data_IF_000926773799
#
_entry.id   IF_000926773799
#
_cell.length_a   1.000
_cell.length_b   1.000
_cell.length_c   1.000
_cell.angle_alpha   90.00
_cell.angle_beta   90.00
_cell.angle_gamma   90.00
#
_symmetry.space_group_name_H-M   'P 1'
#
loop_
_entity.id
_entity.type
_entity.pdbx_description
1 polymer ?
#
# COMPACT_ATOMS: atom_id res chain seq x y z
N UNK A 1 21.31 -17.66 0.90
CA UNK A 1 22.40 -16.73 1.08
C UNK A 1 22.61 -16.10 -0.35
N UNK A 2 21.67 -15.62 -0.91
CA UNK A 2 22.51 -14.69 -2.37
C UNK A 2 20.76 -14.37 -2.90
N UNK A 3 21.12 -13.23 -3.23
CA UNK A 3 20.30 -12.24 -4.16
C UNK A 3 19.82 -11.91 -2.89
N UNK A 4 20.03 -10.52 -2.37
CA UNK A 4 19.69 -9.08 -2.29
C UNK A 4 20.18 -8.58 -3.55
N UNK A 5 19.29 -8.74 -4.10
CA UNK A 5 19.49 -7.93 -5.83
C UNK A 5 19.32 -6.54 -5.55
N UNK A 6 19.53 -5.88 -6.83
CA UNK A 6 19.97 -4.57 -6.96
C UNK A 6 18.44 -3.85 -7.04
N UNK A 7 17.57 -4.86 -7.47
CA UNK A 7 16.03 -3.82 -7.29
C UNK A 7 15.73 -3.81 -6.09
N UNK A 8 16.37 -3.66 -5.11
CA UNK A 8 16.31 -2.89 -3.72
C UNK A 8 16.35 -1.52 -3.45
N UNK A 9 17.28 -1.00 -4.77
CA UNK A 9 17.46 0.29 -5.15
C UNK A 9 16.84 1.48 -4.96
N UNK A 10 15.33 0.72 -5.76
CA UNK A 10 13.98 1.36 -5.36
C UNK A 10 13.63 1.44 -4.59
N UNK A 11 13.24 0.41 -4.07
CA UNK A 11 12.77 0.41 -2.39
C UNK A 11 12.92 0.41 -1.38
N UNK A 12 14.66 0.73 -1.08
CA UNK A 12 15.51 0.78 -0.01
C UNK A 12 14.86 1.38 1.47
N UNK A 13 13.67 2.43 1.12
CA UNK A 13 13.16 2.92 1.94
C UNK A 13 11.80 2.27 2.61
N UNK A 14 11.82 1.07 1.69
CA UNK A 14 10.17 0.56 1.67
C UNK A 14 9.92 -0.73 2.78
N UNK A 15 11.50 -1.07 2.48
CA UNK A 15 11.81 -2.35 3.41
C UNK A 15 11.92 -2.00 4.91
N UNK A 16 12.58 -0.84 4.97
CA UNK A 16 12.92 -0.44 6.88
C UNK A 16 11.52 0.18 7.84
N UNK A 17 10.95 -0.21 7.47
CA UNK A 17 9.52 0.10 8.02
C UNK A 17 8.74 -0.04 9.16
N UNK A 18 8.79 0.40 10.38
CA UNK A 18 8.49 -0.66 11.64
C UNK A 18 6.93 -1.28 11.72
N UNK A 19 6.17 -0.77 10.72
CA UNK A 19 4.56 -1.95 10.74
C UNK A 19 5.20 -3.14 10.78
N UNK A 20 6.26 -3.85 10.66
CA UNK A 20 6.70 -5.22 10.68
C UNK A 20 7.02 -5.47 12.66
N UNK A 21 7.22 -4.56 13.10
CA UNK A 21 7.24 -5.12 14.60
C UNK A 21 5.83 -4.74 15.57
N UNK A 22 5.19 -4.13 14.81
CA UNK A 22 3.69 -3.11 15.51
C UNK A 22 2.68 -4.63 14.74
N UNK A 23 2.99 -5.57 14.99
CA UNK A 23 1.80 -6.82 15.10
C UNK A 23 0.85 -6.70 16.57
N UNK A 24 -0.26 -5.90 16.76
CA UNK A 24 -0.94 -6.04 17.65
C UNK A 24 -2.22 -7.00 17.99
N UNK A 25 -1.96 -7.65 18.92
CA UNK A 25 -3.34 -8.59 19.44
C UNK A 25 -4.41 -8.52 19.63
N UNK A 26 -5.67 -9.11 19.46
CA UNK A 26 -6.99 -9.02 19.13
C UNK A 26 -7.84 -8.27 19.74
N UNK A 27 -7.13 -7.75 21.29
CA UNK A 27 -8.02 -7.23 22.02
C UNK A 27 -8.14 -5.80 21.30
N UNK A 28 -6.60 -5.61 20.91
CA UNK A 28 -6.67 -4.08 20.20
C UNK A 28 -7.42 -3.72 19.40
N UNK A 29 -7.23 -4.48 17.91
CA UNK A 29 -8.38 -4.64 17.00
C UNK A 29 -9.82 -4.78 17.86
N UNK A 30 -10.64 -5.44 19.08
CA UNK A 30 -11.17 -5.27 19.82
C UNK A 30 -12.14 -3.78 19.53
N UNK A 31 -11.19 -3.19 20.39
CA UNK A 31 -11.06 -2.01 20.91
C UNK A 31 -11.05 -0.58 19.74
N UNK A 32 -10.27 -0.94 18.52
CA UNK A 32 -10.47 -0.26 17.51
C UNK A 32 -11.52 -0.27 17.13
N UNK A 33 -11.67 -1.51 16.93
CA UNK A 33 -13.87 -1.46 15.96
C UNK A 33 -14.31 -1.04 17.19
N UNK A 34 -14.59 -0.97 18.19
CA UNK A 34 -15.29 -0.24 19.16
C UNK A 34 -15.47 1.33 18.95
N UNK A 35 -14.33 1.67 18.73
CA UNK A 35 -14.31 3.23 18.81
C UNK A 35 -14.61 3.68 17.43
N UNK A 36 -13.91 3.02 16.36
CA UNK A 36 -14.90 3.22 15.28
C UNK A 36 -16.21 3.57 14.78
N UNK A 37 -16.75 2.34 15.62
CA UNK A 37 -18.26 2.49 15.62
C UNK A 37 -18.89 3.27 16.62
N UNK A 38 -18.09 4.01 17.61
CA UNK A 38 -18.19 5.47 17.99
C UNK A 38 -18.76 6.60 17.37
N UNK A 39 -17.44 6.59 16.45
CA UNK A 39 -17.67 7.91 15.44
C UNK A 39 -18.74 7.39 14.16
N UNK A 40 -19.21 6.19 14.00
CA UNK A 40 -19.23 5.42 12.46
C UNK A 40 -20.43 4.31 13.08
N UNK A 41 -21.87 4.25 12.85
CA UNK A 41 -22.16 3.35 13.92
C UNK A 41 -22.82 2.70 12.79
N UNK A 42 -22.53 3.14 11.52
CA UNK A 42 -22.79 2.07 10.33
C UNK A 42 -21.33 1.41 9.93
N UNK A 43 -20.20 1.30 10.43
CA UNK A 43 -18.72 1.27 10.15
C UNK A 43 -19.24 -1.05 10.39
N UNK A 44 -18.64 -1.55 9.23
CA UNK A 44 -18.70 -2.81 9.08
C UNK A 44 -17.03 -3.25 8.92
N UNK A 45 -16.30 -4.25 9.80
CA UNK A 45 -15.07 -4.65 9.44
C UNK A 45 -15.00 -5.51 8.35
N UNK A 46 -16.24 -6.07 7.88
CA UNK A 46 -15.84 -7.08 6.67
C UNK A 46 -16.42 -5.82 5.44
N UNK A 47 -17.39 -4.82 5.72
CA UNK A 47 -16.94 -3.82 4.40
C UNK A 47 -15.59 -3.08 4.31
N UNK A 48 -14.83 -3.14 5.44
CA UNK A 48 -13.36 -2.71 5.49
C UNK A 48 -12.60 -3.37 4.75
N UNK A 49 -12.67 -4.52 4.96
CA UNK A 49 -12.32 -5.58 4.27
C UNK A 49 -12.18 -5.63 2.69
N UNK A 50 -13.65 -5.84 2.59
CA UNK A 50 -13.57 -5.94 0.77
C UNK A 50 -13.62 -4.89 0.14
N UNK A 51 -13.31 -3.27 1.09
CA UNK A 51 -13.07 -1.96 0.19
C UNK A 51 -11.35 -2.00 0.09
N UNK A 52 -11.10 -2.69 0.83
CA UNK A 52 -8.96 -3.06 0.80
C UNK A 52 -9.17 -3.76 -0.08
N UNK A 53 -9.56 -5.39 -0.60
CA UNK A 53 -9.57 -5.93 -1.25
C UNK A 53 -9.51 -5.68 -2.67
N UNK A 54 -10.63 -4.99 -2.87
CA UNK A 54 -11.21 -4.82 -4.09
C UNK A 54 -11.17 -3.34 -4.50
N UNK A 55 -10.52 -2.54 -3.86
CA UNK A 55 -10.42 -1.34 -4.44
C UNK A 55 -9.76 -0.12 -3.75
N UNK A 56 -9.48 -0.53 -2.64
CA UNK A 56 -8.32 0.48 -1.99
C UNK A 56 -7.02 0.31 -2.28
N UNK A 57 -6.61 -1.02 -2.19
CA UNK A 57 -5.26 -1.47 -2.18
C UNK A 57 -4.72 -1.70 -3.82
N UNK A 58 -5.63 -1.96 -4.83
CA UNK A 58 -5.32 -2.02 -5.75
C UNK A 58 -5.80 -0.40 -6.66
N UNK A 59 -6.31 0.05 -6.40
CA UNK A 59 -6.26 1.70 -6.41
C UNK A 59 -4.53 1.99 -5.86
N UNK A 60 -4.23 2.03 -4.78
CA UNK A 60 -3.01 3.11 -4.26
C UNK A 60 -1.79 2.22 -5.13
N UNK A 61 -1.86 0.64 -5.23
CA UNK A 61 -0.73 0.14 -5.96
C UNK A 61 -0.73 0.68 -7.24
N UNK A 62 -1.60 0.25 -7.99
CA UNK A 62 -1.50 0.61 -9.23
C UNK A 62 -0.92 2.40 -9.48
N UNK A 63 -1.62 3.43 -8.51
CA UNK A 63 -1.26 4.86 -8.53
C UNK A 63 0.24 4.82 -8.30
N UNK A 64 0.69 3.95 -7.79
CA UNK A 64 2.41 3.96 -7.26
C UNK A 64 3.29 3.73 -8.10
N UNK A 65 2.59 2.49 -9.17
CA UNK A 65 3.52 2.44 -9.95
C UNK A 65 3.09 3.06 -11.52
N UNK A 66 2.44 3.52 -11.86
CA UNK A 66 1.55 4.43 -12.66
C UNK A 66 2.77 6.03 -11.68
N UNK A 67 2.98 5.95 -10.90
CA UNK A 67 3.96 7.75 -10.46
C UNK A 67 3.33 8.84 -10.75
N UNK A 68 1.69 8.26 -10.54
CA UNK A 68 0.11 9.16 -10.00
C UNK A 68 0.32 9.68 -8.83
N UNK A 69 0.93 10.72 -9.00
CA UNK A 69 1.16 11.66 -7.24
C UNK A 69 0.35 12.70 -6.77
N UNK A 70 -0.78 12.76 -8.05
CA UNK A 70 -2.04 13.45 -7.35
C UNK A 70 -3.02 12.63 -6.95
N UNK A 71 -3.31 11.64 -7.39
CA UNK A 71 -4.62 10.26 -6.57
C UNK A 71 -3.77 9.82 -5.03
N UNK A 72 -2.68 9.77 -5.16
CA UNK A 72 -1.85 9.25 -4.15
C UNK A 72 -2.02 10.49 -2.82
N UNK A 73 -1.69 11.74 -3.35
CA UNK A 73 -1.80 12.66 -2.26
C UNK A 73 -3.12 13.15 -1.66
N UNK A 74 -4.17 12.13 -2.38
CA UNK A 74 -5.44 12.66 -1.89
C UNK A 74 -5.58 11.61 -0.94
N UNK A 75 -5.00 10.19 -1.28
CA UNK A 75 -5.42 9.20 -0.62
C UNK A 75 -4.23 8.76 0.34
N UNK A 76 -3.17 9.07 0.86
CA UNK A 76 -1.92 9.44 1.83
C UNK A 76 -2.49 9.87 2.91
N UNK A 77 -1.70 9.58 3.99
CA UNK A 77 -1.45 10.70 4.62
C UNK A 77 0.05 11.03 4.82
N UNK A 78 -0.11 11.82 5.53
CA UNK A 78 1.46 13.09 5.10
C UNK A 78 2.80 12.33 5.35
N UNK A 79 2.93 11.56 5.64
CA UNK A 79 3.73 10.54 6.23
C UNK A 79 4.29 9.18 5.03
N UNK A 80 3.17 8.55 4.88
CA UNK A 80 3.27 7.71 3.37
C UNK A 80 3.11 8.35 2.07
N UNK A 81 2.60 9.53 2.11
CA UNK A 81 2.81 10.42 0.90
C UNK A 81 4.03 10.88 0.26
N UNK A 82 4.83 11.09 1.60
CA UNK A 82 6.57 11.39 1.52
C UNK A 82 7.26 10.73 1.36
N UNK A 83 6.70 9.22 1.67
CA UNK A 83 7.83 8.43 1.39
C UNK A 83 6.94 7.62 -0.04
N UNK A 84 6.26 7.60 -0.86
CA UNK A 84 5.94 7.03 -2.08
C UNK A 84 6.45 8.21 -3.35
N UNK A 85 5.95 9.40 -2.38
CA UNK A 85 6.34 10.42 -3.49
C UNK A 85 7.93 10.38 -3.58
N UNK A 86 8.62 10.23 -2.98
CA UNK A 86 9.99 10.50 -2.78
C UNK A 86 10.61 9.23 -3.77
N UNK A 87 10.36 8.05 -3.96
CA UNK A 87 10.42 7.32 -4.95
C UNK A 87 9.96 7.45 -6.14
N UNK A 88 8.75 7.63 -6.68
CA UNK A 88 8.54 8.22 -8.03
C UNK A 88 9.40 9.18 -8.01
N UNK A 89 9.85 10.15 -7.18
CA UNK A 89 10.47 11.35 -7.86
C UNK A 89 11.98 10.77 -7.85
N UNK A 90 12.25 9.88 -7.34
CA UNK A 90 13.73 9.22 -7.67
C UNK A 90 13.49 8.47 -8.93
N UNK A 91 12.69 8.04 -9.42
CA UNK A 91 12.31 7.12 -10.73
C UNK A 91 12.37 8.24 -12.16
N UNK A 92 11.84 9.26 -11.83
CA UNK A 92 11.22 10.49 -12.57
C UNK A 92 12.74 11.01 -12.79
N UNK A 93 13.42 11.76 -12.06
CA UNK A 93 14.30 11.94 -12.04
C UNK A 93 15.82 11.21 -12.99
N UNK A 94 15.51 9.76 -12.84
CA UNK A 94 16.45 9.15 -13.44
C UNK A 94 15.63 8.53 -14.67
N UNK A 95 14.24 9.00 -15.45
CA UNK A 95 13.97 9.16 -16.33
C UNK A 95 13.40 7.57 -16.43
N UNK A 96 13.15 6.77 -15.56
CA UNK A 96 12.43 5.63 -14.71
C UNK A 96 11.08 4.93 -14.90
N UNK A 97 10.25 4.30 -15.23
CA UNK A 97 9.07 3.77 -14.72
C UNK A 97 8.72 2.23 -15.07
N UNK A 98 7.79 1.85 -13.70
CA UNK A 98 7.78 0.93 -13.86
C UNK A 98 6.73 0.34 -14.84
N UNK A 99 6.22 -0.97 -14.28
CA UNK A 99 5.42 -1.31 -15.38
C UNK A 99 4.26 -1.30 -14.27
N UNK A 100 2.61 -0.82 -15.16
CA UNK A 100 1.96 -1.21 -13.54
C UNK A 100 1.01 -2.16 -13.92
N UNK A 101 0.78 -3.16 -14.45
CA UNK A 101 0.22 -4.18 -14.86
C UNK A 101 0.07 -5.27 -13.48
N UNK A 102 -0.87 -5.08 -12.49
CA UNK A 102 -0.90 -5.96 -12.18
C UNK A 102 -2.03 -7.22 -12.69
N UNK A 103 -1.63 -8.69 -12.18
CA UNK A 103 -1.68 -9.28 -13.31
C UNK A 103 -2.52 -10.13 -12.00
N UNK A 104 -2.92 -9.97 -10.76
CA UNK A 104 -3.29 -10.58 -9.71
C UNK A 104 -3.62 -9.62 -8.85
N UNK A 105 -5.10 -9.24 -8.10
CA UNK A 105 -5.02 -8.22 -6.77
C UNK A 105 -4.69 -8.84 -5.67
N UNK A 106 -5.22 -8.52 -4.36
CA UNK A 106 -5.16 -8.80 -3.10
C UNK A 106 -5.21 -10.28 -3.35
N UNK A 107 -4.63 -10.89 -2.38
CA UNK A 107 -5.46 -12.65 -2.27
C UNK A 107 -4.66 -12.47 -0.95
N UNK A 108 -5.06 -13.49 -0.33
CA UNK A 108 -4.71 -13.75 1.25
C UNK A 108 -4.87 -12.16 2.18
N UNK A 109 -5.74 -11.77 1.99
CA UNK A 109 -6.06 -10.45 2.67
C UNK A 109 -6.44 -10.83 4.17
N UNK A 110 -5.39 -10.49 5.13
CA UNK A 110 -5.35 -10.68 6.77
C UNK A 110 -5.56 -9.47 7.00
N UNK A 111 -6.47 -9.42 8.11
CA UNK A 111 -6.11 -7.82 8.93
C UNK A 111 -4.83 -8.70 10.20
N UNK A 112 -3.87 -7.80 9.86
CA UNK A 112 -2.88 -8.73 11.29
C UNK A 112 -2.97 -7.42 12.38
N UNK A 113 -3.37 -6.99 12.48
CA UNK A 113 -3.27 -5.50 13.87
C UNK A 113 -4.51 -4.23 13.73
N UNK A 114 -4.87 -3.53 14.77
CA UNK A 114 -4.98 -2.20 14.44
C UNK A 114 -4.82 -1.11 15.74
N UNK A 115 -4.49 -0.07 15.37
CA UNK A 115 -3.85 0.79 16.04
C UNK A 115 -5.47 2.07 16.43
N UNK A 116 -5.28 2.06 17.72
CA UNK A 116 -6.73 3.48 18.46
C UNK A 116 -5.95 4.85 17.66
N UNK A 117 -7.16 5.19 17.22
CA UNK A 117 -6.88 6.91 16.67
C UNK A 117 -7.04 8.01 17.55
N UNK A 118 -7.16 7.23 18.91
CA UNK A 118 -7.16 8.27 20.13
C UNK A 118 -8.67 8.70 19.94
N UNK A 119 -8.68 10.31 20.34
CA UNK A 119 -9.89 11.32 20.57
C UNK A 119 -10.10 12.09 19.08
N UNK A 120 -8.52 12.88 18.46
CA UNK A 120 -8.71 12.93 16.88
C UNK A 120 -8.44 12.52 15.81
N UNK A 121 -8.64 11.22 15.75
CA UNK A 121 -8.13 10.76 14.80
C UNK A 121 -8.82 9.33 14.55
N UNK A 122 -9.53 8.75 13.28
CA UNK A 122 -9.94 7.59 13.38
C UNK A 122 -8.79 6.49 13.84
N UNK A 123 -9.53 4.82 14.01
CA UNK A 123 -8.86 3.57 14.07
C UNK A 123 -8.01 3.37 13.01
N UNK A 124 -6.45 3.26 12.87
CA UNK A 124 -5.74 2.36 11.89
C UNK A 124 -5.93 0.85 11.66
N UNK A 125 -5.94 0.50 11.14
CA UNK A 125 -5.96 -0.95 10.58
C UNK A 125 -5.06 -1.43 9.82
N UNK A 126 -4.17 -2.62 10.08
CA UNK A 126 -3.05 -3.20 9.71
C UNK A 126 -3.39 -4.12 9.03
N UNK A 127 -3.16 -4.44 7.19
CA UNK A 127 -4.16 -5.78 6.76
C UNK A 127 -2.33 -5.79 5.99
N UNK A 128 -2.08 -7.49 5.61
CA UNK A 128 -1.15 -7.96 4.54
C UNK A 128 -1.86 -8.93 4.01
N UNK A 129 -1.70 -8.57 3.00
CA UNK A 129 -1.75 -9.35 1.33
C UNK A 129 -0.88 -9.59 0.24
N UNK A 130 -0.92 -10.63 -0.83
CA UNK A 130 -0.42 -10.88 -1.76
C UNK A 130 -0.80 -10.34 -3.27
N UNK A 131 0.41 -9.74 -4.09
CA UNK A 131 -0.52 -9.40 -5.44
C UNK A 131 0.44 -10.51 -5.98
N UNK A 132 0.12 -10.50 -7.70
CA UNK A 132 0.69 -10.37 -8.43
C UNK A 132 1.16 -9.37 -9.61
N UNK A 133 2.09 -9.10 -10.36
CA UNK A 133 2.36 -8.31 -10.94
C UNK A 133 3.90 -8.11 -11.56
N UNK A 134 3.96 -7.90 -13.17
CA UNK A 134 4.60 -7.50 -13.44
C UNK A 134 6.30 -7.06 -12.99
N UNK A 135 7.12 -7.28 -12.54
CA UNK A 135 8.90 -6.75 -12.56
C UNK A 135 9.72 -6.27 -13.52
N UNK A 136 9.32 -4.85 -13.99
CA UNK A 136 9.66 -4.40 -15.09
C UNK A 136 10.01 -2.79 -15.34
N UNK A 137 11.40 -2.91 -15.20
CA UNK A 137 11.57 -1.80 -15.32
C UNK A 137 11.96 -0.80 -16.50
N UNK A 138 11.91 0.37 -16.76
CA UNK A 138 11.43 0.52 -18.47
C UNK A 138 12.31 2.29 -18.25
N UNK A 139 13.31 2.47 -19.55
CA UNK A 139 13.55 3.96 -19.83
C UNK A 139 12.68 4.63 -20.69
N UNK A 140 12.35 6.33 -21.07
CA UNK A 140 12.14 6.65 -21.47
C UNK A 140 12.05 6.23 -22.97
N UNK A 141 12.70 5.65 -23.70
CA UNK A 141 12.94 4.91 -24.87
C UNK A 141 11.58 3.58 -24.68
N UNK A 142 11.30 3.30 -23.80
CA UNK A 142 10.23 1.71 -22.98
C UNK A 142 11.28 0.72 -23.08
N UNK A 143 12.50 1.06 -23.42
CA UNK A 143 13.28 -0.08 -23.12
C UNK A 143 13.44 -0.91 -21.76
N UNK A 144 13.74 -2.20 -21.98
CA UNK A 144 13.97 -2.81 -20.30
C UNK A 144 15.37 -2.54 -19.87
N UNK A 145 15.60 -1.78 -18.85
CA UNK A 145 16.39 -1.94 -17.82
C UNK A 145 17.10 -2.80 -16.86
N UNK A 146 15.68 -3.04 -15.87
CA UNK A 146 15.27 -4.10 -14.62
C UNK A 146 14.17 -4.54 -15.42
N UNK A 147 14.77 -6.13 -14.55
CA UNK A 147 13.30 -7.34 -14.60
C UNK A 147 13.19 -7.58 -16.06
N UNK A 148 12.26 -7.94 -16.58
CA UNK A 148 11.38 -8.50 -17.80
C UNK A 148 10.11 -8.19 -17.95
N UNK A 149 9.79 -8.20 -19.63
CA UNK A 149 8.13 -8.55 -19.67
C UNK A 149 7.46 -9.07 -18.93
N UNK A 150 7.88 -10.19 -18.81
CA UNK A 150 7.43 -11.72 -18.03
C UNK A 150 8.08 -12.31 -16.70
N UNK A 151 8.63 -11.19 -15.93
CA UNK A 151 9.26 -11.41 -14.95
C UNK A 151 8.60 -11.09 -14.33
N UNK A 152 7.51 -11.93 -13.55
CA UNK A 152 6.38 -12.27 -12.86
C UNK A 152 6.13 -12.49 -11.08
N UNK A 153 5.84 -11.40 -10.34
CA UNK A 153 6.43 -11.40 -9.40
C UNK A 153 5.39 -11.58 -8.27
N UNK A 154 5.17 -12.61 -7.43
CA UNK A 154 4.48 -12.01 -6.08
C UNK A 154 5.02 -11.40 -5.19
N UNK A 155 3.66 -10.02 -4.96
CA UNK A 155 4.72 -9.15 -3.75
C UNK A 155 3.96 -9.16 -2.55
N UNK A 156 4.43 -9.29 -1.50
CA UNK A 156 4.03 -9.38 -0.15
C UNK A 156 3.69 -8.01 0.74
N UNK A 157 2.56 -7.65 0.62
CA UNK A 157 2.24 -6.39 1.48
C UNK A 157 1.92 -6.41 3.09
N UNK A 158 2.34 -5.03 3.40
CA UNK A 158 1.48 -4.73 4.73
C UNK A 158 1.08 -3.38 4.30
N UNK A 159 -0.07 -2.93 4.83
CA UNK A 159 -0.97 -1.65 4.49
C UNK A 159 -1.68 -1.34 5.66
N UNK A 160 -1.57 0.29 6.15
CA UNK A 160 -2.24 0.61 7.12
C UNK A 160 -3.44 1.82 6.63
N UNK A 161 -4.68 1.34 6.68
CA UNK A 161 -5.48 1.89 6.17
C UNK A 161 -6.89 2.63 7.65
N UNK A 162 -6.75 3.88 7.53
CA UNK A 162 -7.88 4.52 8.01
C UNK A 162 -8.66 5.55 7.34
N UNK A 163 -9.76 5.66 8.07
CA UNK A 163 -10.91 6.38 7.49
C UNK A 163 -10.26 7.86 7.16
N UNK A 164 -10.86 8.29 5.90
CA UNK A 164 -10.44 9.57 5.24
C UNK A 164 -11.17 10.66 6.65
N UNK A 165 -10.20 11.79 6.85
CA UNK A 165 -10.81 13.03 8.00
C UNK A 165 -11.58 13.27 7.65
N UNK A 166 -11.92 13.44 6.01
CA UNK A 166 -12.42 14.34 5.77
C UNK A 166 -13.18 13.70 4.06
N UNK A 167 -14.19 12.81 4.36
CA UNK A 167 -14.47 11.82 3.54
C UNK A 167 -15.49 12.44 2.02
N UNK A 168 -15.54 13.88 2.61
CA UNK A 168 -16.60 14.94 1.09
C UNK A 168 -15.79 15.19 0.54
N UNK A 169 -13.86 15.27 0.41
CA UNK A 169 -13.20 16.42 -0.36
C UNK A 169 -13.31 15.76 -1.86
N UNK A 170 -13.37 16.49 -2.78
CA UNK A 170 -13.48 16.53 -4.16
C UNK A 170 -12.58 15.56 -4.82
N UNK A 171 -12.84 14.53 -5.34
CA UNK A 171 -12.10 13.78 -6.09
C UNK A 171 -11.60 12.44 -5.29
N UNK A 172 -11.93 12.23 -3.95
CA UNK A 172 -11.98 11.51 -3.49
C UNK A 172 -12.57 10.13 -4.24
N UNK A 173 -11.47 8.83 -4.24
CA UNK A 173 -12.40 8.46 -5.33
C UNK A 173 -12.68 6.95 -4.48
N UNK A 174 -12.90 6.84 -2.78
CA UNK A 174 -13.10 5.94 -1.32
C UNK A 174 -12.89 6.55 -0.10
N UNK A 175 -13.35 6.10 0.68
CA UNK A 175 -13.14 7.03 1.93
C UNK A 175 -12.24 6.76 3.18
N UNK A 176 -11.71 6.20 2.48
CA UNK A 176 -10.12 5.69 3.11
C UNK A 176 -8.74 6.16 2.61
N UNK A 177 -8.09 6.05 3.73
CA UNK A 177 -6.87 7.14 3.39
C UNK A 177 -5.48 5.84 3.69
N UNK A 178 -4.54 5.39 3.10
CA UNK A 178 -3.33 5.05 3.58
C UNK A 178 -2.68 5.65 4.79
N UNK A 179 -1.84 5.23 5.52
CA UNK A 179 -1.35 5.58 6.52
C UNK A 179 0.21 5.05 6.68
N UNK A 180 0.59 4.15 5.74
CA UNK A 180 1.54 3.57 5.82
C UNK A 180 2.17 2.24 4.56
N UNK A 181 2.70 1.71 4.00
CA UNK A 181 2.51 0.74 3.08
C UNK A 181 4.71 -0.01 2.95
N UNK A 182 4.21 -0.83 3.16
CA UNK A 182 5.77 -1.89 3.39
C UNK A 182 5.68 -2.82 1.95
N UNK A 183 6.58 -3.52 1.60
CA UNK A 183 6.97 -4.39 0.93
C UNK A 183 7.71 -5.52 1.98
N UNK A 184 7.01 -6.77 2.33
CA UNK A 184 7.74 -7.37 3.44
C UNK A 184 8.51 -8.36 2.51
N UNK A 185 8.51 -8.81 1.37
CA UNK A 185 9.30 -9.26 0.51
C UNK A 185 8.32 -9.30 -0.73
N UNK A 186 9.23 -10.27 -1.92
CA UNK A 186 8.41 -10.53 -3.41
C UNK A 186 9.50 -11.94 -3.52
N UNK A 187 8.87 -12.60 -4.60
CA UNK A 187 9.13 -13.67 -5.11
C UNK A 187 8.64 -14.22 -6.38
N UNK A 188 10.02 -14.83 -7.37
CA UNK A 188 8.96 -15.01 -8.85
C UNK A 188 7.88 -16.23 -8.69
N UNK A 189 7.30 -16.28 -9.38
CA UNK A 189 6.07 -17.39 -9.63
C UNK A 189 6.78 -18.49 -10.39
N UNK A 190 7.84 -18.26 -10.85
CA UNK A 190 7.94 -19.39 -12.13
C UNK A 190 9.41 -19.76 -11.58
#
# INVERSE_FOLDING_TARGET
NTSDSEDSKFLGGFFDNPMLDRVFGETEIAQSIREMKETDPHFRLSQLVEDVENVVAPSLIKWFLEGDAEDLKLHCGEAAFAAVNASIEARKNQKLSLDPTILQGPEDLELKGAKSGGEVDSPCFIFTFSTQQINCLRNEKGEVVEGAIDDIRQVFYAMAVQKHPEPNTPGLKFPWRMQEIAILGNQPCW
#
